data_IF_320891184910
#
_entry.id   IF_320891184910
#
_cell.length_a   1.000
_cell.length_b   1.000
_cell.length_c   1.000
_cell.angle_alpha   90.00
_cell.angle_beta   90.00
_cell.angle_gamma   90.00
#
_symmetry.space_group_name_H-M   'P 1'
#
loop_
_entity.id
_entity.type
_entity.pdbx_description
1 polymer ?
#
# COMPACT_ATOMS: atom_id res chain seq x y z
N UNK A 1 7.91 7.54 -20.53
CA UNK A 1 8.28 8.58 -19.69
C UNK A 1 7.80 7.64 -18.48
N UNK A 2 8.93 8.02 -17.58
CA UNK A 2 8.53 7.05 -15.94
C UNK A 2 8.07 7.59 -14.96
N UNK A 3 8.12 9.01 -15.17
CA UNK A 3 7.47 9.99 -13.97
C UNK A 3 6.83 10.60 -14.73
N UNK A 4 5.95 11.87 -13.94
CA UNK A 4 4.87 12.97 -14.15
C UNK A 4 5.03 13.97 -13.14
N UNK A 5 5.75 15.08 -13.40
CA UNK A 5 5.99 16.04 -12.04
C UNK A 5 4.67 17.45 -12.73
N UNK A 6 3.58 17.48 -11.52
CA UNK A 6 2.92 17.79 -11.41
C UNK A 6 3.01 19.43 -10.46
N UNK A 7 2.84 21.08 -10.81
CA UNK A 7 2.88 21.63 -10.66
C UNK A 7 1.81 23.53 -10.94
N UNK A 8 2.21 24.37 -9.75
CA UNK A 8 1.37 25.22 -10.45
C UNK A 8 1.80 26.26 -10.55
N UNK A 9 2.94 26.39 -10.51
CA UNK A 9 3.87 27.12 -11.53
C UNK A 9 5.19 26.65 -12.06
N UNK A 10 5.18 28.15 -12.79
CA UNK A 10 6.70 27.60 -14.54
C UNK A 10 7.77 27.88 -13.44
N UNK A 11 8.22 26.46 -13.54
CA UNK A 11 9.53 26.24 -12.47
C UNK A 11 11.02 25.61 -13.28
N UNK A 12 11.58 25.91 -13.70
CA UNK A 12 12.92 24.77 -14.70
C UNK A 12 13.09 23.17 -13.68
N UNK A 13 12.37 22.68 -13.40
CA UNK A 13 11.88 21.00 -12.77
C UNK A 13 12.52 20.71 -14.20
N UNK A 14 12.09 20.88 -15.15
CA UNK A 14 12.69 20.14 -16.56
C UNK A 14 14.35 20.27 -16.47
N UNK A 15 14.72 21.36 -16.38
CA UNK A 15 16.25 21.71 -16.06
C UNK A 15 17.17 20.35 -15.27
N UNK A 16 16.23 20.40 -13.78
CA UNK A 16 17.11 19.66 -12.88
C UNK A 16 16.19 18.20 -13.05
N UNK A 17 15.76 17.81 -13.93
CA UNK A 17 15.41 16.28 -14.11
C UNK A 17 16.66 15.80 -14.72
N UNK A 18 16.23 16.33 -16.15
CA UNK A 18 17.76 16.56 -17.34
C UNK A 18 19.05 16.42 -16.71
N UNK A 19 19.13 17.27 -15.91
CA UNK A 19 20.58 17.05 -15.15
C UNK A 19 20.95 15.34 -14.11
N UNK A 20 19.40 14.99 -13.92
CA UNK A 20 19.77 13.92 -12.82
C UNK A 20 19.19 12.63 -13.79
N UNK A 21 19.45 12.54 -14.97
CA UNK A 21 18.86 11.43 -16.04
C UNK A 21 17.75 11.12 -15.70
N UNK A 22 16.78 11.75 -15.30
CA UNK A 22 15.35 11.38 -14.89
C UNK A 22 14.16 11.85 -16.29
N UNK A 23 13.70 10.37 -16.57
CA UNK A 23 12.98 10.39 -17.68
C UNK A 23 11.41 11.02 -17.10
N UNK A 24 11.43 12.40 -16.63
CA UNK A 24 9.64 12.81 -16.69
C UNK A 24 9.16 14.04 -17.67
N UNK A 25 8.09 14.09 -17.58
CA UNK A 25 7.61 14.74 -17.99
C UNK A 25 6.94 15.86 -16.64
N UNK A 26 6.70 17.25 -17.42
CA UNK A 26 6.64 18.42 -16.41
C UNK A 26 4.95 18.92 -17.41
N UNK A 27 4.12 18.48 -16.33
CA UNK A 27 2.41 19.38 -16.06
C UNK A 27 2.44 20.50 -15.12
N UNK A 28 2.25 21.64 -15.96
CA UNK A 28 1.34 22.80 -15.12
C UNK A 28 -0.53 22.68 -14.63
N UNK A 29 -0.07 22.30 -13.61
CA UNK A 29 -2.39 21.77 -13.02
C UNK A 29 -2.41 22.52 -11.70
N UNK A 30 -3.38 23.35 -11.50
CA UNK A 30 -3.91 23.46 -10.05
C UNK A 30 -4.75 22.18 -9.71
N UNK A 31 -3.77 21.60 -8.81
CA UNK A 31 -4.74 19.81 -8.19
C UNK A 31 -5.62 20.73 -6.91
N UNK A 32 -5.81 22.09 -6.90
CA UNK A 32 -7.05 22.67 -5.86
C UNK A 32 -8.02 22.58 -6.61
N UNK A 33 -8.11 22.17 -8.22
CA UNK A 33 -9.16 22.19 -9.22
C UNK A 33 -9.84 20.82 -9.92
N UNK A 34 -8.86 20.34 -9.93
CA UNK A 34 -8.96 18.53 -10.67
C UNK A 34 -7.64 17.88 -10.01
N UNK A 35 -8.13 16.86 -10.26
CA UNK A 35 -7.43 15.20 -9.72
C UNK A 35 -5.64 15.24 -10.59
N UNK A 36 -4.85 15.80 -10.21
CA UNK A 36 -3.01 15.39 -10.64
C UNK A 36 -3.04 14.61 -11.80
N UNK A 37 -3.49 13.16 -12.11
CA UNK A 37 -3.37 12.12 -12.64
C UNK A 37 -4.41 11.15 -12.68
N UNK A 38 -4.68 10.23 -13.71
CA UNK A 38 -5.39 9.22 -13.78
C UNK A 38 -4.63 7.86 -13.93
N UNK A 39 -5.04 6.89 -13.67
CA UNK A 39 -4.96 5.66 -13.67
C UNK A 39 -3.19 5.42 -13.42
N UNK A 40 -2.94 5.95 -12.09
CA UNK A 40 -1.46 5.73 -11.88
C UNK A 40 -1.07 5.19 -10.53
N UNK A 41 -0.06 4.40 -10.49
CA UNK A 41 0.22 3.52 -9.04
C UNK A 41 0.71 4.27 -8.00
N UNK A 42 1.59 5.11 -7.97
CA UNK A 42 1.71 6.02 -6.88
C UNK A 42 1.58 7.27 -7.40
N UNK A 43 1.29 8.33 -6.33
CA UNK A 43 1.80 9.80 -6.50
C UNK A 43 2.23 10.13 -5.51
N UNK A 44 3.19 11.12 -5.12
CA UNK A 44 4.62 11.78 -4.28
C UNK A 44 3.87 13.12 -4.50
N UNK A 45 3.37 13.60 -3.53
CA UNK A 45 3.70 15.00 -2.88
C UNK A 45 4.03 15.25 -1.36
N UNK A 46 5.00 16.45 -1.37
CA UNK A 46 5.61 17.03 -0.03
C UNK A 46 4.46 18.40 0.63
N UNK A 47 5.00 18.41 1.90
CA UNK A 47 4.16 19.50 2.83
C UNK A 47 2.93 19.86 2.53
N UNK A 48 2.01 18.64 1.98
CA UNK A 48 0.66 18.60 1.71
C UNK A 48 -0.02 18.91 3.28
N UNK A 49 0.33 18.25 4.16
CA UNK A 49 0.08 18.35 5.53
C UNK A 49 0.12 19.88 5.99
N UNK A 50 1.31 20.34 6.07
CA UNK A 50 1.67 21.85 6.44
C UNK A 50 1.28 22.65 6.22
N UNK A 51 0.79 22.85 4.87
CA UNK A 51 -0.12 24.17 4.24
C UNK A 51 -1.21 24.55 4.29
N UNK A 52 -2.26 23.42 5.21
CA UNK A 52 -3.25 23.51 5.84
C UNK A 52 -4.55 23.14 4.00
N UNK A 53 -3.64 23.04 3.18
CA UNK A 53 -4.41 23.13 2.26
C UNK A 53 -5.66 22.24 2.14
N UNK A 54 -6.17 21.88 2.73
CA UNK A 54 -7.75 20.68 2.59
C UNK A 54 -8.08 20.65 1.09
N UNK A 55 -8.36 21.22 0.38
CA UNK A 55 -8.18 21.03 -1.02
C UNK A 55 -7.27 20.02 -1.69
N UNK A 56 -6.60 20.32 -1.07
CA UNK A 56 -5.16 19.54 -2.18
C UNK A 56 -5.39 17.95 -1.96
N UNK A 57 -5.15 17.92 -0.44
CA UNK A 57 -5.86 16.62 0.17
C UNK A 57 -6.83 16.19 -0.37
N UNK A 58 -8.68 17.35 -0.63
CA UNK A 58 -9.78 17.02 -0.80
C UNK A 58 -9.74 15.81 -2.21
N UNK A 59 -8.96 16.74 -3.43
CA UNK A 59 -9.07 16.10 -4.47
C UNK A 59 -7.80 14.80 -4.75
N UNK A 60 -7.24 14.69 -3.41
CA UNK A 60 -6.77 13.31 -3.18
C UNK A 60 -7.59 12.85 -1.71
N UNK A 61 -8.84 13.17 -1.35
CA UNK A 61 -8.80 13.39 0.04
C UNK A 61 -8.94 13.85 1.29
N UNK A 62 -9.31 14.88 1.95
CA UNK A 62 -8.95 16.38 2.81
C UNK A 62 -8.70 16.24 4.13
N UNK A 63 -7.55 17.30 4.58
CA UNK A 63 -7.67 18.35 5.95
C UNK A 63 -6.38 18.66 6.17
N UNK A 64 -7.18 20.21 7.13
CA UNK A 64 -6.44 20.82 7.75
C UNK A 64 -5.68 20.76 9.12
N UNK A 65 -4.47 21.04 9.85
CA UNK A 65 -3.66 21.54 10.96
C UNK A 65 -4.19 20.21 11.87
N UNK A 66 -4.06 19.37 11.20
CA UNK A 66 -4.91 18.01 11.72
C UNK A 66 -3.75 16.91 12.69
N UNK A 67 -3.98 16.55 13.63
CA UNK A 67 -3.50 15.08 14.04
C UNK A 67 -4.07 14.21 13.41
N UNK A 68 -2.84 13.39 12.09
CA UNK A 68 -2.67 12.58 10.97
C UNK A 68 -3.82 12.08 11.47
N UNK A 69 -3.56 10.98 12.60
CA UNK A 69 -5.24 10.03 12.98
C UNK A 69 -6.50 10.74 12.69
N UNK A 70 -6.53 11.97 12.93
CA UNK A 70 -7.97 12.76 12.59
C UNK A 70 -8.42 13.43 11.21
N UNK A 71 -6.75 13.59 10.45
CA UNK A 71 -7.12 14.04 9.08
C UNK A 71 -7.77 12.90 8.60
N UNK A 72 -7.29 11.75 8.24
CA UNK A 72 -7.32 10.31 7.97
C UNK A 72 -8.63 9.79 8.60
N UNK A 73 -9.18 10.10 9.19
CA UNK A 73 -11.14 9.77 9.64
C UNK A 73 -12.07 10.43 8.32
N UNK A 74 -11.38 11.81 8.09
CA UNK A 74 -12.42 12.70 7.21
C UNK A 74 -12.04 11.68 5.65
N UNK A 75 -11.27 10.97 5.52
CA UNK A 75 -10.92 10.43 4.24
C UNK A 75 -11.07 8.89 4.22
N UNK A 76 -11.29 8.57 2.82
CA UNK A 76 -10.71 7.32 2.42
C UNK A 76 -9.73 6.37 2.70
N UNK A 77 -8.75 7.22 3.40
CA UNK A 77 -7.47 6.81 3.02
C UNK A 77 -6.87 5.41 4.59
N UNK A 78 -6.07 5.26 4.48
CA UNK A 78 -5.34 4.49 5.77
C UNK A 78 -3.82 4.90 5.94
N UNK A 79 -3.13 4.81 7.20
CA UNK A 79 -1.88 4.79 6.73
C UNK A 79 -1.02 3.89 6.34
N UNK A 80 -0.75 3.28 6.23
CA UNK A 80 0.34 1.84 5.74
C UNK A 80 1.70 1.82 5.82
N UNK A 81 2.27 3.03 5.71
CA UNK A 81 3.71 3.04 6.25
C UNK A 81 4.13 4.30 6.71
N UNK A 82 5.04 4.45 7.66
CA UNK A 82 5.60 5.71 8.15
C UNK A 82 7.40 5.50 8.03
N UNK A 83 8.09 6.23 7.95
CA UNK A 83 9.54 6.89 8.30
C UNK A 83 10.04 8.08 8.47
N UNK A 84 11.01 7.74 9.19
CA UNK A 84 11.13 9.49 9.67
C UNK A 84 12.73 9.49 9.29
N UNK A 85 12.81 10.33 8.83
CA UNK A 85 14.78 10.65 8.15
C UNK A 85 15.39 11.48 9.82
N UNK A 86 16.81 11.21 9.96
CA UNK A 86 17.44 11.52 11.33
C UNK A 86 17.34 13.21 11.26
N UNK A 87 17.01 14.08 10.12
CA UNK A 87 16.75 14.90 10.59
C UNK A 87 15.48 15.47 10.96
N UNK A 88 14.30 14.92 10.84
CA UNK A 88 13.12 14.65 11.48
C UNK A 88 11.63 14.57 9.97
N UNK A 89 12.17 15.09 8.76
CA UNK A 89 11.21 14.72 7.76
C UNK A 89 10.34 13.36 7.94
N UNK A 90 9.28 13.59 7.94
CA UNK A 90 8.41 12.26 7.81
C UNK A 90 7.99 12.08 6.61
N UNK A 91 8.06 10.69 6.28
CA UNK A 91 7.55 10.12 5.05
C UNK A 91 6.33 9.37 5.24
N UNK A 92 5.04 9.16 4.53
CA UNK A 92 3.96 8.69 4.74
C UNK A 92 3.13 8.33 3.61
N UNK A 93 3.70 6.87 3.54
CA UNK A 93 2.89 5.77 2.59
C UNK A 93 0.90 5.75 2.84
N UNK A 94 0.14 6.55 1.80
CA UNK A 94 -1.00 5.88 2.22
C UNK A 94 -1.61 5.17 1.24
N UNK A 95 -2.60 4.70 2.19
CA UNK A 95 -3.51 3.43 0.77
C UNK A 95 -5.23 3.69 1.18
N UNK A 96 -6.06 3.93 -0.14
CA UNK A 96 -7.23 4.00 -0.24
C UNK A 96 -7.61 2.84 0.75
N UNK A 97 -8.75 2.59 1.40
CA UNK A 97 -9.78 1.21 2.41
C UNK A 97 -10.22 1.07 1.47
N UNK A 98 -9.91 -0.57 1.07
CA UNK A 98 -10.35 -1.46 0.52
C UNK A 98 -11.53 -1.84 1.68
N UNK A 99 -13.08 -2.15 0.54
CA UNK A 99 -13.41 -3.32 1.11
C UNK A 99 -13.17 -4.21 1.99
N UNK A 100 -13.38 -4.67 3.01
CA UNK A 100 -12.91 -6.10 3.53
C UNK A 100 -13.73 -6.94 3.20
N UNK A 101 -13.05 -8.53 2.19
CA UNK A 101 -13.52 -9.81 1.67
C UNK A 101 -13.42 -10.45 2.86
N UNK A 102 -14.80 -11.42 2.73
CA UNK A 102 -14.59 -12.76 3.58
C UNK A 102 -13.24 -13.74 3.03
N UNK A 103 -12.23 -13.56 3.85
CA UNK A 103 -11.41 -14.44 3.76
C UNK A 103 -11.09 -15.68 4.28
N UNK A 104 -10.15 -16.74 3.24
CA UNK A 104 -10.29 -18.09 3.55
C UNK A 104 -9.12 -17.95 4.16
N UNK A 105 -8.86 -18.58 5.40
CA UNK A 105 -7.45 -18.38 6.10
C UNK A 105 -7.14 -20.16 6.38
N UNK A 106 -5.53 -20.06 5.93
CA UNK A 106 -5.17 -20.95 5.87
C UNK A 106 -3.47 -21.05 6.75
N UNK A 107 -3.60 -22.12 7.62
CA UNK A 107 -2.66 -21.71 8.40
C UNK A 107 -1.28 -22.55 8.03
N UNK A 108 -0.33 -22.39 7.90
CA UNK A 108 1.15 -22.61 7.48
C UNK A 108 1.97 -23.13 8.54
N UNK A 109 2.38 -24.17 8.23
CA UNK A 109 3.53 -24.63 9.07
C UNK A 109 4.47 -25.50 8.34
N UNK A 110 5.86 -25.12 9.08
CA UNK A 110 6.86 -25.68 8.52
C UNK A 110 7.37 -27.32 9.09
N UNK A 111 6.17 -27.49 9.83
CA UNK A 111 6.64 -29.36 10.47
C UNK A 111 5.99 -30.02 9.17
N UNK A 112 4.77 -29.89 7.91
CA UNK A 112 4.70 -30.62 6.86
C UNK A 112 4.36 -30.09 6.21
N UNK A 113 3.74 -30.42 5.04
CA UNK A 113 3.25 -30.06 3.51
C UNK A 113 1.38 -30.16 4.08
N UNK A 114 0.71 -30.72 4.88
CA UNK A 114 -0.40 -31.05 4.94
C UNK A 114 -1.72 -30.22 4.21
N UNK A 115 -0.56 -28.45 4.53
CA UNK A 115 -1.14 -27.73 4.02
C UNK A 115 -1.96 -27.56 2.49
N UNK A 116 -0.80 -28.37 1.65
CA UNK A 116 -0.64 -27.81 0.67
C UNK A 116 -1.65 -27.73 -0.31
N UNK A 117 -2.19 -28.87 -0.28
CA UNK A 117 -3.74 -29.06 -1.09
C UNK A 117 -4.63 -28.38 -0.07
N UNK A 118 -4.88 -27.63 0.84
CA UNK A 118 -5.93 -26.72 1.34
C UNK A 118 -5.45 -25.43 -0.02
N UNK A 119 -4.13 -24.83 -0.04
CA UNK A 119 -3.71 -23.94 -0.70
C UNK A 119 -4.09 -24.13 -2.05
N UNK A 120 -3.87 -25.44 -2.82
CA UNK A 120 -4.17 -25.28 -4.30
C UNK A 120 -5.70 -25.46 -4.24
N UNK A 121 -6.77 -25.41 -3.29
CA UNK A 121 -7.90 -25.44 -3.25
C UNK A 121 -8.65 -24.21 -3.55
N UNK A 122 -8.49 -23.60 -2.01
CA UNK A 122 -8.37 -21.78 -1.91
C UNK A 122 -7.92 -21.77 -2.77
N UNK A 123 -6.98 -21.24 -3.35
CA UNK A 123 -6.83 -20.84 -4.56
C UNK A 123 -7.76 -20.55 -6.09
N UNK A 124 -8.42 -21.96 -5.92
CA UNK A 124 -9.35 -22.59 -7.19
C UNK A 124 -10.10 -21.39 -6.55
N UNK A 125 -10.74 -21.88 -5.65
CA UNK A 125 -12.23 -20.81 -4.82
C UNK A 125 -11.90 -19.78 -4.85
N UNK A 126 -11.12 -19.17 -4.81
CA UNK A 126 -10.81 -17.68 -4.36
C UNK A 126 -11.24 -16.69 -5.95
N UNK A 127 -10.98 -17.58 -6.94
CA UNK A 127 -10.94 -16.98 -7.90
C UNK A 127 -12.52 -16.89 -8.61
N UNK A 128 -13.55 -17.66 -8.50
CA UNK A 128 -14.53 -18.15 -8.52
C UNK A 128 -15.55 -17.03 -7.77
N UNK A 129 -15.28 -17.00 -6.23
CA UNK A 129 -15.86 -16.24 -5.24
C UNK A 129 -15.54 -15.10 -4.75
N UNK A 130 -14.49 -14.01 -5.26
CA UNK A 130 -14.14 -12.93 -5.41
C UNK A 130 -13.55 -12.91 -3.94
N UNK A 131 -13.07 -13.86 -3.39
CA UNK A 131 -12.97 -13.86 -1.82
C UNK A 131 -11.51 -13.87 -1.87
N UNK A 132 -10.25 -13.06 -0.85
CA UNK A 132 -9.12 -13.26 -0.40
C UNK A 132 -8.63 -14.31 0.19
N UNK A 133 -7.33 -15.07 -0.11
CA UNK A 133 -6.84 -16.12 0.62
C UNK A 133 -6.00 -15.27 1.71
N UNK A 134 -5.69 -15.59 3.02
CA UNK A 134 -5.35 -15.23 4.08
C UNK A 134 -3.91 -16.16 4.66
N UNK A 135 -3.03 -16.73 4.08
CA UNK A 135 -2.18 -17.71 5.09
C UNK A 135 -1.50 -16.73 5.73
N UNK A 136 -1.48 -18.08 6.73
CA UNK A 136 -1.42 -17.68 8.16
C UNK A 136 0.03 -18.43 8.93
N UNK A 137 0.97 -17.63 9.00
CA UNK A 137 2.15 -18.92 9.45
C UNK A 137 2.24 -18.12 11.24
N UNK A 138 2.76 -18.63 12.18
CA UNK A 138 2.90 -18.06 13.61
C UNK A 138 3.60 -19.57 14.09
N UNK A 139 4.49 -18.83 15.03
CA UNK A 139 5.58 -19.77 15.72
C UNK A 139 6.08 -20.27 14.97
N UNK A 140 6.55 -20.24 13.47
CA UNK A 140 7.53 -20.99 12.44
C UNK A 140 8.96 -20.38 12.26
N UNK A 141 10.07 -20.94 12.90
CA UNK A 141 11.25 -20.34 12.78
C UNK A 141 11.75 -20.47 11.34
N UNK A 142 11.88 -21.29 10.88
CA UNK A 142 12.31 -21.74 9.42
C UNK A 142 11.57 -21.46 8.16
N UNK A 143 10.15 -21.22 8.87
CA UNK A 143 9.09 -21.71 7.51
C UNK A 143 9.34 -20.14 6.21
N UNK A 144 10.01 -20.14 4.85
CA UNK A 144 10.39 -19.56 4.05
C UNK A 144 8.94 -18.79 3.68
N UNK A 145 8.28 -18.55 3.98
CA UNK A 145 7.45 -17.48 3.41
C UNK A 145 7.45 -16.61 2.52
N UNK A 146 8.47 -15.71 2.90
CA UNK A 146 8.84 -14.89 2.00
C UNK A 146 9.00 -15.28 0.35
N UNK A 147 9.76 -16.22 0.69
CA UNK A 147 10.28 -17.36 -0.46
C UNK A 147 8.80 -17.91 -1.37
N UNK A 148 7.77 -18.41 -0.17
CA UNK A 148 6.57 -18.81 -1.12
C UNK A 148 5.66 -17.78 -1.53
N UNK A 149 5.69 -16.14 -0.74
CA UNK A 149 5.02 -15.32 -1.44
C UNK A 149 5.80 -14.82 -2.89
N UNK A 150 7.02 -15.25 -2.89
CA UNK A 150 7.65 -14.42 -3.87
C UNK A 150 7.19 -15.39 -5.13
N UNK A 151 6.72 -16.65 -5.03
CA UNK A 151 6.03 -17.66 -6.07
C UNK A 151 4.83 -17.08 -6.52
N UNK A 152 4.20 -15.64 -5.53
CA UNK A 152 2.97 -15.51 -6.23
C UNK A 152 2.41 -15.07 -8.01
N UNK A 153 3.91 -14.77 -8.46
CA UNK A 153 3.43 -14.59 -10.01
C UNK A 153 2.99 -15.86 -10.65
N UNK A 154 2.89 -17.16 -9.92
CA UNK A 154 2.14 -18.39 -10.52
C UNK A 154 0.69 -18.08 -10.43
N UNK A 155 0.14 -17.45 -9.61
CA UNK A 155 -1.05 -17.51 -8.73
C UNK A 155 -1.78 -16.31 -9.40
N UNK A 156 -2.04 -15.75 -10.24
CA UNK A 156 -2.40 -14.83 -11.50
C UNK A 156 -3.33 -13.38 -10.33
N UNK A 157 -4.38 -13.40 -10.65
CA UNK A 157 -4.74 -12.67 -10.40
C UNK A 157 -5.83 -12.83 -8.64
N UNK A 158 -5.27 -14.11 -8.21
CA UNK A 158 -5.92 -14.20 -6.79
C UNK A 158 -5.24 -13.24 -5.99
N UNK A 159 -6.64 -12.96 -4.88
CA UNK A 159 -5.79 -11.90 -4.29
C UNK A 159 -5.61 -12.80 -2.85
N UNK A 160 -4.17 -12.85 -3.03
CA UNK A 160 -3.56 -13.48 -1.71
C UNK A 160 -2.47 -12.46 -0.36
N UNK A 161 -3.07 -12.66 0.93
CA UNK A 161 -2.18 -11.87 2.01
C UNK A 161 -1.49 -13.05 2.61
N UNK A 162 -0.72 -12.57 3.11
CA UNK A 162 0.55 -13.39 4.12
C UNK A 162 0.63 -12.45 5.38
N UNK A 163 0.29 -13.71 6.86
CA UNK A 163 0.40 -12.85 7.54
C UNK A 163 1.55 -13.60 8.28
N UNK A 164 2.45 -13.06 8.96
CA UNK A 164 3.82 -14.47 9.39
C UNK A 164 4.12 -13.22 10.88
N UNK A 165 3.99 -14.38 11.77
CA UNK A 165 4.20 -14.20 13.33
C UNK A 165 4.95 -14.95 14.13
N UNK A 166 6.62 -14.08 13.92
CA UNK A 166 7.38 -14.72 15.03
C UNK A 166 7.62 -15.12 16.07
N UNK A 167 6.32 -14.24 16.93
CA UNK A 167 6.53 -14.20 18.47
C UNK A 167 5.67 -15.17 18.71
N UNK A 168 6.01 -16.27 19.52
CA UNK A 168 5.28 -17.65 20.24
C UNK A 168 4.42 -17.41 21.25
N UNK A 169 4.90 -15.86 22.09
CA UNK A 169 3.97 -15.27 23.75
C UNK A 169 2.85 -14.53 23.19
N UNK A 170 2.32 -14.68 21.89
CA UNK A 170 1.26 -13.93 21.63
C UNK A 170 -0.40 -14.87 21.02
N UNK A 171 -1.17 -14.50 21.15
CA UNK A 171 -2.75 -14.99 21.05
C UNK A 171 -2.61 -15.60 19.98
N UNK A 172 -3.36 -16.22 19.59
CA UNK A 172 -3.32 -17.44 18.10
C UNK A 172 -3.92 -16.36 17.48
N UNK A 173 -3.50 -16.36 16.37
CA UNK A 173 -4.32 -15.50 14.99
C UNK A 173 -5.77 -16.06 14.94
N UNK A 174 -6.65 -14.85 14.74
CA UNK A 174 -8.16 -14.85 14.97
C UNK A 174 -8.57 -13.71 13.89
N UNK A 175 -9.66 -13.53 13.32
CA UNK A 175 -10.36 -12.85 12.68
C UNK A 175 -11.09 -11.88 13.48
N UNK A 176 -11.58 -12.19 14.45
CA UNK A 176 -12.49 -11.62 15.55
C UNK A 176 -12.04 -9.71 15.39
#
# INVERSE_FOLDING_TARGET
>A
IDFQVITDFVDNYTKSLHQKNVNANVVIRDVKNAPPAQDVHLVIAANILLNQSHVILKNSETAVQVDLKTALKKTDLTLTGNQTDPVGKAYLLLKKREKRREPIVIHITEKNLSWLEGVKTALKTSRSKDQEVLFVSQDEKTLGLVGLMTCRREIGSTIARYIFIQNKNVSKFDLS
#
